data_IF_472953668784
#
_entry.id   IF_472953668784
#
_cell.length_a   1.000
_cell.length_b   1.000
_cell.length_c   1.000
_cell.angle_alpha   90.00
_cell.angle_beta   90.00
_cell.angle_gamma   90.00
#
_symmetry.space_group_name_H-M   'P 1'
#
loop_
_entity.id
_entity.type
_entity.pdbx_description
1 polymer ?
#
# COMPACT_ATOMS: atom_id res chain seq x y z
N UNK A 1 -35.06 -13.94 -25.54
CA UNK A 1 -34.60 -13.65 -24.23
C UNK A 1 -33.12 -13.82 -24.01
N UNK A 2 -33.08 -12.49 -23.97
CA UNK A 2 -31.15 -12.47 -23.90
C UNK A 2 -30.92 -12.69 -22.48
N UNK A 3 -30.01 -13.94 -21.90
CA UNK A 3 -29.50 -13.76 -20.69
C UNK A 3 -28.66 -12.83 -20.47
N UNK A 4 -28.67 -11.84 -19.82
CA UNK A 4 -28.06 -10.56 -19.21
C UNK A 4 -26.75 -11.91 -17.73
N UNK A 5 -25.76 -12.07 -18.79
CA UNK A 5 -24.46 -12.37 -18.25
C UNK A 5 -24.34 -11.45 -17.48
N UNK A 6 -24.26 -11.08 -16.03
CA UNK A 6 -23.55 -10.20 -15.40
C UNK A 6 -22.01 -10.48 -15.20
N UNK A 7 -21.33 -9.99 -16.25
CA UNK A 7 -19.65 -10.20 -16.22
C UNK A 7 -19.49 -9.53 -14.38
N UNK A 8 -19.55 -10.08 -13.57
CA UNK A 8 -18.77 -10.25 -12.41
C UNK A 8 -17.34 -9.93 -12.24
N UNK A 9 -16.53 -9.20 -11.91
CA UNK A 9 -15.63 -8.75 -12.70
C UNK A 9 -14.60 -9.66 -11.38
N UNK A 10 -13.78 -10.55 -12.21
CA UNK A 10 -12.89 -11.67 -11.34
C UNK A 10 -12.58 -10.76 -9.98
N UNK A 11 -12.89 -11.56 -8.89
CA UNK A 11 -12.15 -11.26 -7.74
C UNK A 11 -11.35 -11.12 -7.37
N UNK A 12 -10.26 -10.06 -7.63
CA UNK A 12 -9.12 -10.18 -7.24
C UNK A 12 -8.20 -11.25 -6.28
N UNK A 13 -7.66 -12.09 -6.00
CA UNK A 13 -6.92 -12.91 -5.45
C UNK A 13 -5.35 -12.29 -4.82
N UNK A 14 -5.42 -12.49 -2.93
CA UNK A 14 -4.62 -11.89 -2.63
C UNK A 14 -2.94 -12.05 -3.32
N UNK A 15 -2.85 -13.30 -3.92
CA UNK A 15 -1.75 -12.91 -5.04
C UNK A 15 -1.34 -12.19 -5.89
N UNK A 16 -2.63 -11.80 -6.99
CA UNK A 16 -2.99 -10.54 -7.36
C UNK A 16 -2.46 -9.31 -6.65
N UNK A 17 -3.04 -8.89 -5.68
CA UNK A 17 -2.70 -8.05 -4.68
C UNK A 17 -1.10 -7.31 -4.51
N UNK A 18 -0.51 -8.88 -4.24
CA UNK A 18 1.05 -8.80 -3.49
C UNK A 18 1.81 -8.14 -5.28
N UNK A 19 1.45 -8.89 -6.14
CA UNK A 19 1.83 -8.79 -7.55
C UNK A 19 1.89 -7.64 -7.86
N UNK A 20 0.82 -7.10 -8.07
CA UNK A 20 0.17 -5.22 -8.26
C UNK A 20 1.40 -4.33 -7.45
N UNK A 21 1.09 -4.92 -6.26
CA UNK A 21 2.22 -4.08 -5.48
C UNK A 21 3.82 -4.07 -5.94
N UNK A 22 4.14 -5.14 -6.04
CA UNK A 22 4.96 -5.56 -6.61
C UNK A 22 6.12 -4.54 -7.75
N UNK A 23 4.93 -4.77 -9.25
CA UNK A 23 5.22 -3.90 -9.95
C UNK A 23 5.30 -2.42 -9.87
N UNK A 24 3.95 -2.01 -9.14
CA UNK A 24 3.59 -0.24 -8.66
C UNK A 24 5.09 -0.23 -8.15
N UNK A 25 5.22 -0.92 -7.09
CA UNK A 25 6.92 -0.26 -6.72
C UNK A 25 8.22 -1.03 -7.38
N UNK A 26 8.08 -1.19 -8.04
CA UNK A 26 9.08 -1.42 -9.20
C UNK A 26 9.25 -0.30 -10.43
N UNK A 27 8.08 0.04 -10.47
CA UNK A 27 7.78 1.14 -11.46
C UNK A 27 8.35 2.36 -11.04
N UNK A 28 7.65 2.27 -9.63
CA UNK A 28 8.38 3.72 -8.76
C UNK A 28 9.34 3.92 -8.60
N UNK A 29 10.51 2.61 -8.58
CA UNK A 29 11.98 3.15 -8.34
C UNK A 29 12.63 2.73 -9.57
N UNK A 30 12.15 2.24 -10.84
CA UNK A 30 12.67 2.61 -12.21
C UNK A 30 12.55 4.13 -12.15
N UNK A 31 11.72 4.88 -11.94
CA UNK A 31 11.51 6.30 -12.04
C UNK A 31 12.25 7.23 -11.03
N UNK A 32 12.64 6.46 -9.40
CA UNK A 32 13.73 7.31 -8.95
C UNK A 32 15.42 6.95 -9.18
N UNK A 33 15.45 5.94 -9.93
CA UNK A 33 17.05 5.55 -10.30
C UNK A 33 17.25 7.44 -10.60
N UNK A 34 17.05 8.41 -11.39
CA UNK A 34 16.86 9.76 -11.62
C UNK A 34 17.83 10.47 -10.81
N UNK A 35 17.47 9.99 -9.20
CA UNK A 35 18.06 10.59 -8.40
C UNK A 35 18.36 9.60 -7.29
N UNK A 36 19.46 8.81 -7.39
CA UNK A 36 20.09 7.63 -6.31
C UNK A 36 20.39 7.54 -5.27
N UNK A 37 20.53 8.95 -4.97
CA UNK A 37 21.03 9.18 -3.43
C UNK A 37 20.01 9.64 -2.72
N UNK A 38 18.98 9.59 -3.07
CA UNK A 38 17.48 10.61 -2.19
C UNK A 38 17.32 9.91 -1.16
N UNK A 39 17.10 10.14 0.29
CA UNK A 39 16.59 8.83 1.25
C UNK A 39 15.38 8.05 0.88
N UNK A 40 14.28 8.54 0.21
CA UNK A 40 13.20 7.89 -0.22
C UNK A 40 14.10 6.47 -0.95
N UNK A 41 14.69 6.68 -1.44
CA UNK A 41 14.93 5.12 -2.76
C UNK A 41 15.07 3.99 -1.85
N UNK A 42 16.47 4.15 -0.92
CA UNK A 42 16.79 3.01 0.16
C UNK A 42 15.55 2.14 0.52
N UNK A 43 14.69 3.31 1.05
CA UNK A 43 13.19 2.82 1.75
C UNK A 43 12.28 2.18 0.59
N UNK A 44 12.26 2.57 -0.26
CA UNK A 44 11.57 1.99 -1.06
C UNK A 44 12.01 0.94 -1.98
N UNK A 45 13.12 0.66 -2.02
CA UNK A 45 14.03 -0.72 -2.39
C UNK A 45 14.03 -1.74 -1.41
N UNK A 46 14.11 -1.32 0.24
CA UNK A 46 13.76 -2.22 1.24
C UNK A 46 12.09 -2.76 0.99
N UNK A 47 11.53 -1.72 1.11
CA UNK A 47 9.83 -2.35 0.51
C UNK A 47 9.61 -2.90 -0.42
N UNK A 48 10.45 -3.04 -1.63
CA UNK A 48 10.67 -3.72 -2.41
C UNK A 48 11.17 -5.26 -2.35
N UNK A 49 11.58 -5.19 -1.39
CA UNK A 49 12.47 -6.45 -1.00
C UNK A 49 11.85 -7.50 -0.25
N UNK A 50 10.88 -6.86 0.42
CA UNK A 50 9.75 -7.17 1.49
C UNK A 50 8.91 -7.67 1.11
N UNK A 51 7.89 -7.32 0.31
CA UNK A 51 6.67 -7.30 -0.53
C UNK A 51 7.13 -8.79 -1.67
N UNK A 52 8.25 -8.73 -2.07
CA UNK A 52 8.72 -10.21 -2.89
C UNK A 52 8.78 -10.98 -1.92
N UNK A 53 9.71 -11.12 -0.68
CA UNK A 53 9.70 -12.13 0.32
C UNK A 53 8.21 -12.32 0.34
N UNK A 54 7.39 -11.60 0.89
CA UNK A 54 5.92 -11.80 1.56
C UNK A 54 5.42 -12.78 0.67
N UNK A 55 5.46 -12.43 -0.76
CA UNK A 55 5.04 -13.46 -2.07
C UNK A 55 5.25 -14.64 -1.92
N UNK A 56 6.69 -15.09 -1.10
CA UNK A 56 7.19 -16.27 -1.25
C UNK A 56 6.96 -17.20 0.12
N UNK A 57 6.53 -16.45 1.12
CA UNK A 57 6.61 -17.16 2.00
C UNK A 57 5.24 -16.90 3.01
N UNK A 58 4.53 -15.72 2.63
CA UNK A 58 3.05 -15.35 3.49
C UNK A 58 3.56 -15.38 4.88
N UNK A 59 4.76 -14.57 5.47
CA UNK A 59 4.85 -13.94 6.55
C UNK A 59 4.16 -13.00 7.29
N UNK A 60 3.40 -12.84 8.09
CA UNK A 60 2.52 -11.72 8.55
C UNK A 60 3.42 -10.58 8.51
N UNK A 61 5.19 -10.84 9.64
CA UNK A 61 5.65 -9.90 10.07
C UNK A 61 6.45 -8.98 8.84
N UNK A 62 6.48 -9.98 7.75
CA UNK A 62 7.12 -9.73 6.31
C UNK A 62 6.39 -8.84 5.64
N UNK A 63 4.85 -8.72 5.79
CA UNK A 63 4.11 -7.98 5.45
C UNK A 63 3.69 -6.63 6.05
N UNK A 64 3.83 -7.30 7.39
CA UNK A 64 3.68 -5.94 8.63
C UNK A 64 5.15 -4.70 8.30
N UNK A 65 6.51 -5.37 7.45
CA UNK A 65 7.69 -4.40 7.15
C UNK A 65 7.23 -4.01 6.00
N UNK A 66 7.06 -4.61 5.03
CA UNK A 66 6.30 -4.15 3.66
C UNK A 66 5.96 -3.01 3.63
N UNK A 67 5.00 -3.13 4.21
CA UNK A 67 3.43 -2.22 4.76
C UNK A 67 4.48 -0.93 5.13
N UNK A 68 5.00 -1.10 6.65
CA UNK A 68 5.90 -0.24 7.36
C UNK A 68 6.57 1.02 6.28
N UNK A 69 7.71 0.09 5.47
CA UNK A 69 8.74 1.02 5.13
C UNK A 69 8.08 1.60 3.33
N UNK A 70 7.19 0.71 3.16
CA UNK A 70 6.31 1.36 1.89
C UNK A 70 5.75 2.92 2.46
N UNK A 71 4.65 2.58 3.77
CA UNK A 71 4.43 4.17 3.85
C UNK A 71 5.51 4.98 4.33
N UNK A 72 6.85 4.93 5.08
CA UNK A 72 7.26 5.65 5.46
C UNK A 72 8.35 6.64 4.37
N UNK A 73 8.43 5.18 2.85
CA UNK A 73 8.91 5.89 1.89
C UNK A 73 8.03 7.13 0.68
N UNK A 74 7.08 6.05 0.91
CA UNK A 74 5.66 7.25 0.15
C UNK A 74 5.41 8.54 0.46
N UNK A 75 5.41 8.41 2.34
CA UNK A 75 5.11 9.67 2.99
C UNK A 75 5.92 10.62 2.44
N UNK A 76 7.62 10.18 3.05
CA UNK A 76 8.88 11.16 2.26
C UNK A 76 8.50 11.72 1.21
N UNK A 77 8.22 11.08 -0.07
CA UNK A 77 7.76 11.58 -1.38
C UNK A 77 6.83 12.54 -1.15
N UNK A 78 5.63 12.21 -0.41
CA UNK A 78 4.42 12.97 -0.88
C UNK A 78 4.71 14.53 -0.40
N UNK A 79 5.73 14.40 0.99
CA UNK A 79 5.32 15.51 2.02
C UNK A 79 6.43 16.47 1.17
N UNK A 80 7.96 16.32 0.33
CA UNK A 80 8.52 16.95 -0.44
C UNK A 80 7.88 18.06 -1.36
N UNK A 81 8.12 18.98 -1.78
CA UNK A 81 7.75 20.01 -2.64
C UNK A 81 8.78 19.16 -4.31
N UNK A 82 7.15 18.65 -4.52
CA UNK A 82 7.25 17.71 -5.45
C UNK A 82 7.15 18.42 -7.12
N UNK A 83 8.50 18.25 -7.85
CA UNK A 83 8.83 18.76 -9.14
C UNK A 83 7.57 18.16 -10.16
N UNK A 84 7.00 18.49 -10.64
CA UNK A 84 5.60 18.08 -12.09
C UNK A 84 6.23 16.65 -12.18
N UNK A 85 7.72 16.78 -12.77
CA UNK A 85 7.92 15.20 -13.33
C UNK A 85 7.79 13.87 -12.16
N UNK A 86 7.71 14.26 -11.22
CA UNK A 86 7.18 13.07 -9.81
C UNK A 86 6.27 12.29 -9.55
N UNK A 87 5.48 13.47 -10.24
CA UNK A 87 3.62 13.05 -10.39
C UNK A 87 3.37 11.62 -10.82
N UNK A 88 4.15 10.87 -11.44
CA UNK A 88 4.43 9.54 -12.18
C UNK A 88 4.76 8.55 -10.34
N UNK A 89 5.51 9.11 -10.31
CA UNK A 89 6.44 8.18 -9.27
C UNK A 89 5.31 8.33 -7.77
N UNK A 90 4.61 9.18 -7.59
CA UNK A 90 3.65 9.05 -6.96
C UNK A 90 2.99 7.94 -6.93
N UNK A 91 1.71 8.41 -8.12
CA UNK A 91 1.07 7.32 -9.03
C UNK A 91 1.20 5.80 -8.64
N UNK A 92 2.54 5.79 -8.42
CA UNK A 92 2.90 3.95 -8.68
C UNK A 92 3.41 3.57 -6.70
N UNK A 93 3.84 4.31 -6.46
CA UNK A 93 3.85 4.42 -4.80
C UNK A 93 2.90 4.59 -4.02
N UNK A 94 1.60 5.07 -4.58
CA UNK A 94 0.06 5.21 -3.67
C UNK A 94 -0.51 3.95 -4.54
N UNK A 95 -0.58 3.58 -5.32
CA UNK A 95 -1.04 1.85 -6.16
C UNK A 95 -0.26 1.16 -5.29
N UNK A 96 1.14 1.04 -5.23
CA UNK A 96 1.94 -0.27 -4.57
C UNK A 96 1.08 -0.19 -2.76
N UNK A 97 1.43 0.88 -2.11
CA UNK A 97 1.06 1.04 -0.75
C UNK A 97 -0.54 0.53 -0.80
N UNK A 98 -1.59 1.21 -1.47
CA UNK A 98 -2.86 0.49 -2.17
C UNK A 98 -3.18 -0.72 -1.76
N UNK A 99 -2.22 -1.73 -2.80
CA UNK A 99 -2.01 -2.49 -3.03
C UNK A 99 -1.82 -3.45 -1.59
N UNK A 100 -0.67 -3.25 -1.07
CA UNK A 100 -0.60 -3.93 0.30
C UNK A 100 -1.73 -3.47 1.51
N UNK A 101 -2.73 -2.47 1.46
CA UNK A 101 -3.76 -2.31 2.19
C UNK A 101 -4.49 -3.34 1.96
N UNK A 102 -4.75 -3.74 0.69
CA UNK A 102 -5.82 -4.57 0.37
C UNK A 102 -5.28 -6.15 0.95
N UNK A 103 -3.68 -6.64 0.47
CA UNK A 103 -3.66 -7.29 1.50
C UNK A 103 -3.94 -7.66 2.86
N UNK A 104 -3.21 -6.43 3.29
CA UNK A 104 -3.92 -6.96 5.11
C UNK A 104 -4.92 -7.09 5.19
N UNK A 105 -6.26 -6.16 4.52
CA UNK A 105 -7.34 -6.38 4.92
C UNK A 105 -8.14 -7.90 4.37
N UNK A 106 -7.22 -8.66 4.05
CA UNK A 106 -7.53 -10.11 3.75
C UNK A 106 -6.76 -11.34 5.00
N UNK A 107 -5.97 -10.86 5.71
CA UNK A 107 -4.96 -11.33 6.44
C UNK A 107 -5.55 -11.51 7.98
N UNK A 108 -4.56 -12.33 8.94
CA UNK A 108 -4.79 -12.33 10.53
C UNK A 108 -4.59 -10.95 11.24
N UNK A 109 -3.96 -10.13 10.47
CA UNK A 109 -3.37 -8.68 10.87
C UNK A 109 -4.24 -7.21 10.82
N UNK A 110 -5.16 -7.76 10.02
CA UNK A 110 -6.62 -6.97 9.50
C UNK A 110 -7.09 -6.65 10.73
N UNK A 111 -6.78 -5.15 11.02
CA UNK A 111 -7.60 -4.25 12.15
C UNK A 111 -8.79 -3.54 11.77
N UNK A 112 -10.01 -3.73 12.75
CA UNK A 112 -11.44 -3.94 12.81
C UNK A 112 -11.89 -2.71 12.01
N UNK A 113 -11.34 -2.03 11.63
CA UNK A 113 -11.81 -0.60 11.38
C UNK A 113 -11.08 -0.32 9.72
N UNK A 114 -11.01 -1.56 9.52
CA UNK A 114 -9.93 -1.61 8.02
C UNK A 114 -11.09 -1.54 6.91
N UNK A 115 -12.61 -2.08 7.13
CA UNK A 115 -13.09 -1.91 5.87
C UNK A 115 -13.89 -0.75 5.35
N UNK A 116 -14.22 -0.16 6.55
CA UNK A 116 -15.00 1.49 6.06
C UNK A 116 -13.56 2.41 6.00
N UNK A 117 -12.30 2.34 6.55
CA UNK A 117 -11.18 2.86 5.94
C UNK A 117 -11.10 2.74 4.28
N UNK A 118 -11.05 1.05 3.81
CA UNK A 118 -10.64 1.02 2.64
C UNK A 118 -11.79 1.55 1.47
N UNK A 119 -12.93 1.12 1.73
CA UNK A 119 -13.94 2.02 1.35
C UNK A 119 -14.03 3.59 0.65
N UNK A 120 -13.58 4.01 1.94
CA UNK A 120 -13.22 5.46 2.21
C UNK A 120 -11.92 5.71 1.27
N UNK A 121 -11.41 4.59 1.46
CA UNK A 121 -10.25 5.21 0.19
C UNK A 121 -10.27 5.14 -1.25
N UNK A 122 -10.98 3.98 -1.39
CA UNK A 122 -11.41 3.75 -2.95
C UNK A 122 -12.27 4.52 -3.34
N UNK A 123 -13.24 5.34 -2.43
CA UNK A 123 -14.10 6.32 -3.23
C UNK A 123 -13.17 7.75 -2.99
N UNK A 124 -12.05 7.94 -2.32
CA UNK A 124 -11.53 8.92 -2.33
C UNK A 124 -10.62 8.88 -3.98
N UNK A 125 -9.86 7.84 -4.55
CA UNK A 125 -8.83 7.21 -5.66
C UNK A 125 -9.74 8.01 -6.74
N UNK A 126 -11.49 7.73 -6.49
CA UNK A 126 -12.17 7.49 -7.97
C UNK A 126 -12.37 9.08 -7.79
N UNK A 127 -12.24 9.72 -6.70
CA UNK A 127 -12.93 11.40 -6.88
C UNK A 127 -11.73 11.98 -7.26
N UNK A 128 -10.09 11.84 -6.85
CA UNK A 128 -8.92 12.22 -7.01
C UNK A 128 -7.98 11.99 -8.13
N UNK A 129 -8.37 10.92 -8.93
CA UNK A 129 -7.62 10.66 -10.03
C UNK A 129 -6.85 11.81 -10.90
N UNK A 130 -6.80 12.61 -10.49
CA UNK A 130 -6.66 14.04 -11.35
C UNK A 130 -5.31 14.76 -10.40
N UNK A 131 -5.93 14.31 -9.25
CA UNK A 131 -4.73 14.84 -8.04
C UNK A 131 -3.79 13.89 -7.37
N UNK A 132 -2.75 13.13 -8.10
CA UNK A 132 -1.74 12.29 -7.40
C UNK A 132 -1.44 12.68 -6.25
N UNK A 133 -0.93 13.59 -6.20
CA UNK A 133 -0.57 13.87 -4.45
C UNK A 133 -1.51 14.00 -3.13
N UNK A 134 -2.67 14.47 -4.03
CA UNK A 134 -3.20 14.44 -2.65
C UNK A 134 -4.15 13.15 -2.43
N UNK A 135 -4.24 12.21 -3.14
CA UNK A 135 -4.17 10.86 -3.16
C UNK A 135 -3.34 10.30 -2.83
N UNK A 136 -2.25 10.21 -3.03
CA UNK A 136 -0.88 9.49 -2.49
C UNK A 136 -0.65 9.96 -1.11
N UNK A 137 -1.29 11.24 -0.03
CA UNK A 137 -1.06 11.84 1.13
C UNK A 137 -2.15 10.91 1.86
N UNK A 138 -3.37 10.72 1.05
CA UNK A 138 -4.75 10.10 1.67
C UNK A 138 -4.34 8.43 2.23
N UNK A 139 -3.91 8.08 0.97
CA UNK A 139 -2.99 6.51 1.34
C UNK A 139 -2.05 6.14 1.90
N UNK A 140 -0.90 7.23 2.25
CA UNK A 140 -0.34 7.08 3.06
C UNK A 140 -0.55 7.35 4.49
N UNK A 141 -1.63 8.21 4.49
CA UNK A 141 -2.40 9.02 6.13
C UNK A 141 -3.59 7.33 6.65
N UNK A 142 -3.95 6.68 5.48
CA UNK A 142 -4.58 5.32 5.85
C UNK A 142 -3.67 4.11 6.34
N UNK A 143 -2.65 4.02 5.55
CA UNK A 143 -1.84 3.29 6.15
C UNK A 143 -1.12 3.24 6.93
N UNK A 144 -0.82 4.52 7.56
CA UNK A 144 -0.56 5.16 9.12
C UNK A 144 -1.15 4.35 10.44
N UNK A 145 -2.32 4.91 9.74
CA UNK A 145 -3.19 4.13 10.49
C UNK A 145 -3.48 2.84 11.04
N UNK A 146 -3.60 2.10 9.98
CA UNK A 146 -3.45 0.68 9.97
C UNK A 146 -2.34 0.13 11.06
N UNK A 147 -1.02 0.75 10.51
CA UNK A 147 -0.15 0.28 11.38
C UNK A 147 -0.18 0.34 12.43
N UNK A 148 -0.38 1.86 13.30
CA UNK A 148 -1.04 2.12 14.63
C UNK A 148 -1.86 0.96 14.70
N UNK A 149 -3.26 0.96 14.36
CA UNK A 149 -3.93 -0.29 14.82
C UNK A 149 -3.15 -1.67 14.94
N UNK A 150 -2.48 -1.92 14.08
CA UNK A 150 -2.23 -3.31 14.08
C UNK A 150 -1.22 -3.38 15.31
N UNK A 151 -0.56 -2.40 15.60
CA UNK A 151 0.66 -2.23 16.54
C UNK A 151 -0.14 -2.14 18.10
N UNK A 152 -1.59 -1.82 18.14
CA UNK A 152 -2.31 -1.75 19.28
C UNK A 152 -2.90 -2.80 19.60
N UNK A 153 -3.39 -3.49 18.29
CA UNK A 153 -4.03 -4.98 18.48
C UNK A 153 -3.39 -6.17 19.08
N UNK A 154 -1.74 -5.88 18.38
CA UNK A 154 -0.46 -6.82 19.19
C UNK A 154 -0.26 -6.74 20.78
N UNK A 155 -0.44 -5.46 21.18
CA UNK A 155 -0.12 -4.85 22.56
C UNK A 155 -1.37 -5.37 23.51
N UNK A 156 -2.59 -5.23 22.71
CA UNK A 156 -3.96 -6.11 23.70
C UNK A 156 -3.73 -7.52 23.36
N UNK A 157 -3.13 -8.27 22.52
CA UNK A 157 -3.01 -9.37 22.77
C UNK A 157 -2.18 -10.24 23.89
N UNK A 158 -0.82 -9.18 23.72
CA UNK A 158 0.19 -9.52 24.78
C UNK A 158 0.14 -9.51 26.12
N UNK A 159 -0.69 -8.48 26.75
CA UNK A 159 -1.56 -7.79 27.77
C UNK A 159 -2.45 -9.17 28.07
N UNK A 160 -3.84 -9.43 27.51
CA UNK A 160 -4.61 -10.48 27.71
C UNK A 160 -3.86 -12.09 27.98
N UNK A 161 -2.68 -12.20 27.43
CA UNK A 161 -1.89 -13.59 27.48
C UNK A 161 -1.11 -13.97 28.67
N UNK A 162 -1.38 -12.38 29.34
CA UNK A 162 -0.65 -12.56 30.68
C UNK A 162 -1.12 -13.51 31.80
#
# INVERSE_FOLDING_TARGET
MFTNETIVAPQETLAEWVQDAEQSNQHALALLRADRNSPPHEIVKEAQAEITKYKTNSDLQVLKKALKLQTTGTGILADAEIRRTQLATLQHLSKALFGLLKVVAKTKIKPCNMDGLMIKVESDAKALQADPRRLTKIVVKAAELVMEAIALQEKIREFLSQ
#
